data_IF_385572842880
#
_entry.id   IF_385572842880
#
_cell.length_a   1.000
_cell.length_b   1.000
_cell.length_c   1.000
_cell.angle_alpha   90.00
_cell.angle_beta   90.00
_cell.angle_gamma   90.00
#
_symmetry.space_group_name_H-M   'P 1'
#
loop_
_entity.id
_entity.type
_entity.pdbx_description
1 polymer ?
#
# COMPACT_ATOMS: atom_id res chain seq x y z
N UNK A 1 20.53 9.45 -22.45
CA UNK A 1 19.79 10.26 -21.62
C UNK A 1 19.11 9.67 -20.54
N UNK A 2 19.37 9.46 -19.28
CA UNK A 2 18.89 8.58 -18.70
C UNK A 2 17.54 9.89 -17.98
N UNK A 3 16.64 9.96 -18.33
CA UNK A 3 15.03 10.54 -17.93
C UNK A 3 15.46 10.31 -16.31
N UNK A 4 15.58 11.94 -15.78
CA UNK A 4 15.68 11.64 -14.18
C UNK A 4 14.24 11.79 -13.84
N UNK A 5 13.23 10.77 -13.53
CA UNK A 5 12.16 10.69 -12.96
C UNK A 5 12.03 11.10 -11.42
N UNK A 6 11.30 12.16 -11.56
CA UNK A 6 11.12 12.86 -9.75
C UNK A 6 9.61 12.22 -9.26
N UNK A 7 9.43 11.52 -8.36
CA UNK A 7 8.54 11.04 -7.39
C UNK A 7 8.66 11.47 -5.96
N UNK A 8 7.24 12.23 -5.80
CA UNK A 8 6.84 12.35 -4.27
C UNK A 8 5.85 11.62 -3.79
N UNK A 9 6.06 10.60 -3.79
CA UNK A 9 5.35 9.48 -2.92
C UNK A 9 5.32 9.75 -1.82
N UNK A 10 3.91 9.67 -0.55
CA UNK A 10 3.51 9.39 0.62
C UNK A 10 4.20 8.21 1.09
N UNK A 11 4.46 7.78 2.33
CA UNK A 11 4.99 6.30 2.62
C UNK A 11 3.94 5.59 2.27
N UNK A 12 2.22 5.72 2.72
CA UNK A 12 1.12 4.73 2.34
C UNK A 12 1.44 4.27 0.40
N UNK A 13 1.64 5.46 -0.04
CA UNK A 13 1.93 5.14 -1.90
C UNK A 13 3.11 4.31 -2.16
N UNK A 14 4.04 4.39 -1.35
CA UNK A 14 5.34 3.99 -1.39
C UNK A 14 5.10 2.10 -0.97
N UNK A 15 4.52 1.65 0.20
CA UNK A 15 3.94 0.42 0.46
C UNK A 15 3.48 -0.10 -0.73
N UNK A 16 1.82 0.72 -0.84
CA UNK A 16 1.20 0.23 -1.93
C UNK A 16 2.11 -0.13 -3.56
N UNK A 17 3.20 0.70 -3.61
CA UNK A 17 3.72 0.28 -5.05
C UNK A 17 4.75 -0.92 -4.61
N UNK A 18 5.30 -0.91 -3.53
CA UNK A 18 6.13 -2.00 -3.41
C UNK A 18 5.07 -3.94 -3.52
N UNK A 19 3.89 -3.53 -2.47
CA UNK A 19 3.52 -4.74 -2.64
C UNK A 19 2.81 -5.03 -4.17
N UNK A 20 2.52 -3.91 -5.03
CA UNK A 20 2.12 -3.89 -6.51
C UNK A 20 3.23 -4.73 -6.95
N UNK A 21 4.64 -4.49 -6.95
CA UNK A 21 5.72 -4.91 -7.36
C UNK A 21 5.82 -6.56 -7.10
N UNK A 22 5.63 -6.75 -5.90
CA UNK A 22 5.64 -8.83 -5.51
C UNK A 22 4.10 -9.01 -6.45
N UNK A 23 2.99 -8.22 -6.37
CA UNK A 23 2.24 -8.81 -7.18
C UNK A 23 2.58 -9.54 -8.34
N UNK A 24 2.62 -7.93 -8.80
CA UNK A 24 2.70 -8.48 -10.39
C UNK A 24 4.06 -9.19 -10.53
N UNK A 25 5.02 -9.60 -10.13
CA UNK A 25 5.99 -9.93 -10.41
C UNK A 25 5.31 -11.84 -10.44
N UNK A 26 4.34 -11.78 -9.22
CA UNK A 26 3.86 -12.92 -9.49
C UNK A 26 3.05 -13.24 -10.35
N UNK A 27 2.19 -12.17 -10.79
CA UNK A 27 1.51 -12.36 -11.98
C UNK A 27 2.19 -12.81 -13.64
N UNK A 28 3.14 -12.52 -13.45
CA UNK A 28 4.32 -12.71 -14.76
C UNK A 28 4.44 -14.04 -14.56
N UNK A 29 4.52 -14.84 -13.23
CA UNK A 29 4.85 -16.71 -13.19
C UNK A 29 3.40 -16.98 -14.12
N UNK A 30 2.93 -16.48 -14.58
CA UNK A 30 1.21 -17.50 -14.89
C UNK A 30 0.85 -17.03 -16.61
N UNK A 31 1.41 -15.32 -16.54
CA UNK A 31 0.89 -14.64 -17.68
C UNK A 31 2.77 -14.15 -18.41
N UNK A 32 2.50 -14.44 -19.72
CA UNK A 32 3.90 -13.08 -20.24
C UNK A 32 3.76 -12.35 -20.31
N UNK A 33 3.98 -11.21 -20.18
CA UNK A 33 4.57 -9.53 -20.36
C UNK A 33 4.57 -9.68 -21.96
N UNK A 34 3.68 -8.98 -22.35
CA UNK A 34 3.76 -8.62 -23.54
C UNK A 34 3.34 -6.98 -23.59
N UNK A 35 3.38 -5.95 -24.72
CA UNK A 35 3.18 -4.76 -24.83
C UNK A 35 1.42 -4.24 -25.07
N UNK A 36 1.02 -5.75 -25.00
CA UNK A 36 -0.88 -5.34 -24.87
C UNK A 36 -1.54 -5.62 -23.82
N UNK A 37 -0.55 -6.33 -22.58
CA UNK A 37 -0.85 -6.72 -21.88
C UNK A 37 -0.04 -5.93 -20.15
N UNK A 38 0.44 -5.39 -20.26
CA UNK A 38 1.47 -3.80 -19.45
C UNK A 38 0.90 -3.47 -19.18
N UNK A 39 -0.29 -2.42 -19.67
CA UNK A 39 -0.80 -1.65 -18.48
C UNK A 39 -2.46 -2.43 -17.73
N UNK A 40 -2.41 -3.21 -18.81
CA UNK A 40 -3.86 -4.69 -18.04
C UNK A 40 -3.22 -5.19 -16.36
N UNK A 41 -1.56 -5.44 -16.85
CA UNK A 41 -1.12 -6.10 -15.20
C UNK A 41 -0.46 -5.08 -14.63
N UNK A 42 -0.28 -4.21 -14.77
CA UNK A 42 0.26 -3.12 -13.91
C UNK A 42 -0.97 -2.37 -13.30
N UNK A 43 -2.22 -2.24 -14.06
CA UNK A 43 -3.58 -1.65 -13.10
C UNK A 43 -3.90 -2.53 -11.87
N UNK A 44 -4.08 -4.48 -12.42
CA UNK A 44 -4.52 -5.54 -11.94
C UNK A 44 -3.53 -5.38 -10.59
N UNK A 45 -2.32 -5.14 -10.65
CA UNK A 45 -1.22 -5.43 -9.04
C UNK A 45 -1.46 -4.35 -8.81
N UNK A 46 -1.33 -2.85 -8.88
CA UNK A 46 -2.09 -2.00 -7.93
C UNK A 46 -3.08 -2.28 -7.16
N UNK A 47 -4.65 -3.02 -7.81
CA UNK A 47 -5.57 -2.87 -7.46
C UNK A 47 -5.83 -4.14 -6.32
N UNK A 48 -4.92 -5.13 -6.59
CA UNK A 48 -4.56 -6.32 -5.55
C UNK A 48 -4.19 -5.42 -4.75
N UNK A 49 -2.90 -4.88 -4.88
CA UNK A 49 -2.24 -4.22 -3.26
C UNK A 49 -2.96 -3.28 -2.79
N UNK A 50 -3.91 -2.44 -3.34
CA UNK A 50 -4.57 -1.62 -2.78
C UNK A 50 -6.09 -2.35 -1.90
N UNK A 51 -6.40 -3.10 -2.77
CA UNK A 51 -7.23 -4.02 -1.60
C UNK A 51 -6.81 -4.91 -0.33
N UNK A 52 -5.64 -5.71 -0.67
CA UNK A 52 -4.77 -6.00 0.50
C UNK A 52 -4.34 -5.37 1.51
N UNK A 53 -3.87 -3.68 1.56
CA UNK A 53 -3.61 -2.82 2.51
C UNK A 53 -4.43 -2.15 3.21
N UNK A 54 -5.78 -2.23 2.65
CA UNK A 54 -7.46 -1.61 3.28
C UNK A 54 -7.57 -3.19 4.16
N UNK A 55 -7.66 -4.22 3.68
CA UNK A 55 -8.19 -5.17 4.50
C UNK A 55 -7.47 -5.42 5.43
N UNK A 56 -6.04 -5.40 5.00
CA UNK A 56 -4.81 -5.68 6.06
C UNK A 56 -5.39 -4.31 7.35
N UNK A 57 -5.95 -2.67 7.18
CA UNK A 57 -5.57 -1.54 7.47
C UNK A 57 -7.34 -1.80 8.78
N UNK A 58 -8.09 -3.07 8.36
CA UNK A 58 -9.82 -3.06 9.16
C UNK A 58 -9.68 -4.31 9.64
N UNK A 59 -8.49 -5.40 9.89
CA UNK A 59 -8.47 -6.25 10.20
C UNK A 59 -7.19 -5.89 11.93
N UNK A 60 -6.35 -5.65 11.32
CA UNK A 60 -5.04 -4.67 11.56
C UNK A 60 -5.41 -3.73 12.78
N UNK A 61 -5.96 -3.55 14.04
CA UNK A 61 -5.55 -2.75 14.89
C UNK A 61 -4.44 -2.53 15.25
N UNK A 62 -3.83 -0.98 14.40
CA UNK A 62 -2.65 -0.91 15.14
C UNK A 62 -2.79 -0.85 16.95
N UNK A 63 -1.27 -0.87 17.56
CA UNK A 63 -1.53 -0.71 18.79
C UNK A 63 -1.11 0.71 19.31
N UNK A 64 -0.50 1.34 18.19
CA UNK A 64 -0.53 3.04 17.75
C UNK A 64 -1.82 4.12 17.99
N UNK A 65 -2.92 3.29 17.93
CA UNK A 65 -4.33 4.12 17.83
C UNK A 65 -5.05 3.58 19.56
N UNK A 66 -4.62 2.10 19.81
CA UNK A 66 -4.70 2.03 21.37
C UNK A 66 -3.71 3.11 22.15
N UNK A 67 -2.30 3.24 21.37
CA UNK A 67 -1.80 4.36 22.38
C UNK A 67 -2.05 5.85 22.38
N UNK A 68 -3.05 6.26 21.69
CA UNK A 68 -3.79 7.68 21.87
C UNK A 68 -4.45 7.70 23.57
N UNK A 69 -3.81 7.20 24.41
CA UNK A 69 -3.67 7.80 25.66
C UNK A 69 -5.09 9.12 25.95
N UNK A 70 -6.31 8.56 27.00
CA UNK A 70 -7.20 9.80 26.87
C UNK A 70 -6.35 11.00 27.36
N UNK A 71 -5.69 12.37 26.42
CA UNK A 71 -5.12 13.14 27.17
C UNK A 71 -6.03 14.46 27.02
N UNK A 72 -7.39 13.50 27.65
CA UNK A 72 -8.71 14.69 27.94
C UNK A 72 -8.29 14.63 29.66
N UNK A 73 -7.88 15.29 30.40
CA UNK A 73 -8.59 16.19 31.55
C UNK A 73 -9.26 15.29 32.45
N UNK A 74 -9.71 14.04 32.63
CA UNK A 74 -10.66 13.41 33.33
C UNK A 74 -9.93 12.62 34.37
N UNK A 75 -8.26 12.83 34.72
CA UNK A 75 -7.77 12.00 36.34
C UNK A 75 -7.38 13.46 36.74
N UNK A 76 -7.65 15.12 36.54
CA UNK A 76 -8.10 16.37 37.43
C UNK A 76 -9.14 16.31 38.51
N UNK A 77 -10.37 15.19 38.61
CA UNK A 77 -11.51 15.26 39.32
C UNK A 77 -11.61 13.97 39.99
N UNK A 78 -10.93 13.40 40.66
CA UNK A 78 -10.72 12.58 41.52
C UNK A 78 -10.19 12.68 42.79
#
# INVERSE_FOLDING_TARGET
>A
MTKEEFLHLQHSESVVAQMAATVFAGLLQHQSLTAENEDELVERSIAIATKLALRAEQVIKSDEEWVKKATGSAYLLG
#
